data_IF_284670816205
#
_entry.id   IF_284670816205
#
_cell.length_a   1.000
_cell.length_b   1.000
_cell.length_c   1.000
_cell.angle_alpha   90.00
_cell.angle_beta   90.00
_cell.angle_gamma   90.00
#
_symmetry.space_group_name_H-M   'P 1'
#
loop_
_entity.id
_entity.type
_entity.pdbx_description
1 polymer ?
#
# COMPACT_ATOMS: atom_id res chain seq x y z
N UNK A 1 3.54 -10.50 28.56
CA UNK A 1 2.56 -9.84 27.74
C UNK A 1 1.95 -10.61 26.67
N UNK A 2 1.32 -10.85 25.79
CA UNK A 2 1.45 -10.99 24.19
C UNK A 2 1.21 -10.53 23.46
N UNK A 3 2.61 -9.93 22.72
CA UNK A 3 2.43 -8.70 21.47
C UNK A 3 1.58 -9.13 20.44
N UNK A 4 0.39 -7.92 20.69
CA UNK A 4 -0.70 -8.26 19.65
C UNK A 4 0.34 -8.89 18.19
N UNK A 5 0.00 -9.90 17.48
CA UNK A 5 0.68 -10.40 16.39
C UNK A 5 -0.08 -9.53 15.41
N UNK A 6 -0.05 -8.15 14.41
CA UNK A 6 -0.66 -7.64 13.59
C UNK A 6 -0.11 -8.50 12.39
N UNK A 7 -1.30 -8.78 11.60
CA UNK A 7 -1.39 -8.75 10.12
C UNK A 7 -0.22 -8.14 9.31
N UNK A 8 0.24 -9.15 8.75
CA UNK A 8 1.47 -8.32 7.46
C UNK A 8 0.54 -7.62 6.34
N UNK A 9 0.50 -6.37 6.51
CA UNK A 9 -0.62 -5.37 5.73
C UNK A 9 -0.22 -4.65 4.75
N UNK A 10 1.61 -5.22 4.03
CA UNK A 10 1.53 -4.84 2.86
C UNK A 10 1.63 -5.85 2.00
N UNK A 11 1.86 -7.37 2.83
CA UNK A 11 1.90 -8.37 2.08
C UNK A 11 -0.04 -8.70 1.68
N UNK A 12 -1.28 -8.54 2.30
CA UNK A 12 -2.34 -8.25 2.15
C UNK A 12 -2.70 -7.01 1.42
N UNK A 13 -1.98 -6.15 1.30
CA UNK A 13 -2.50 -4.94 0.31
C UNK A 13 -2.11 -5.48 -1.48
N UNK A 14 -0.73 -6.52 -0.79
CA UNK A 14 0.23 -6.65 -2.54
C UNK A 14 -1.00 -7.75 -3.10
N UNK A 15 -1.45 -8.84 -2.30
CA UNK A 15 -2.08 -9.77 -2.74
C UNK A 15 -3.58 -9.22 -3.08
N UNK A 16 -3.97 -8.55 -2.46
CA UNK A 16 -5.61 -7.85 -3.06
C UNK A 16 -5.50 -7.02 -4.17
N UNK A 17 -4.24 -6.40 -5.00
CA UNK A 17 -3.72 -5.24 -6.06
C UNK A 17 -4.05 -7.02 -6.68
N UNK A 18 -3.10 -7.68 -6.70
CA UNK A 18 -2.78 -8.66 -7.53
C UNK A 18 -3.85 -9.93 -8.43
N UNK A 19 -5.01 -9.83 -6.72
CA UNK A 19 -6.07 -11.05 -7.30
C UNK A 19 -7.35 -9.60 -7.57
N UNK A 20 -7.55 -8.66 -7.16
CA UNK A 20 -8.60 -8.17 -7.43
C UNK A 20 -8.54 -6.84 -8.08
N UNK A 21 -7.49 -5.79 -7.79
CA UNK A 21 -7.41 -4.16 -8.62
C UNK A 21 -7.04 -4.90 -9.91
N UNK A 22 -6.00 -5.85 -10.37
CA UNK A 22 -5.29 -6.34 -11.82
C UNK A 22 -6.58 -6.43 -12.57
N UNK A 23 -7.67 -7.61 -12.01
CA UNK A 23 -8.36 -8.32 -12.78
C UNK A 23 -9.53 -6.91 -13.33
N UNK A 24 -9.50 -5.85 -12.23
CA UNK A 24 -10.92 -4.71 -12.85
C UNK A 24 -9.95 -3.62 -13.55
N UNK A 25 -8.82 -3.58 -13.60
CA UNK A 25 -7.72 -2.25 -14.21
C UNK A 25 -6.28 -3.33 -14.16
N UNK A 26 -6.63 -3.90 -15.43
CA UNK A 26 -5.11 -4.56 -16.39
C UNK A 26 -4.13 -3.41 -16.98
N UNK A 27 -2.54 -3.99 -16.15
CA UNK A 27 -1.59 -2.69 -16.45
C UNK A 27 -1.06 -3.82 -17.84
N UNK A 28 -1.02 -3.22 -18.92
CA UNK A 28 -0.19 -3.31 -20.24
C UNK A 28 0.90 -4.01 -19.87
N UNK A 29 1.91 -3.19 -19.36
CA UNK A 29 3.62 -3.39 -18.81
C UNK A 29 3.51 -4.21 -17.55
N UNK A 30 4.88 -4.57 -17.57
CA UNK A 30 5.35 -5.61 -16.23
C UNK A 30 5.35 -4.68 -15.06
N UNK A 31 4.42 -5.09 -13.66
CA UNK A 31 4.68 -4.30 -12.65
C UNK A 31 5.79 -4.43 -12.07
N UNK A 32 7.13 -3.52 -12.07
CA UNK A 32 7.97 -4.26 -10.31
C UNK A 32 7.00 -4.16 -8.87
N UNK A 33 7.83 -5.04 -8.67
CA UNK A 33 7.58 -5.15 -7.06
C UNK A 33 9.06 -5.51 -6.26
N UNK A 34 9.53 -4.66 -4.99
CA UNK A 34 10.11 -5.17 -4.51
C UNK A 34 10.02 -5.77 -3.20
N UNK A 35 11.05 -6.48 -3.13
CA UNK A 35 11.13 -8.01 -2.43
C UNK A 35 10.99 -7.79 -0.57
N UNK A 36 12.25 -6.41 -0.33
CA UNK A 36 12.07 -5.99 0.66
C UNK A 36 11.48 -5.01 1.09
N UNK A 37 10.84 -4.53 2.43
CA UNK A 37 10.15 -4.01 2.82
C UNK A 37 10.67 -2.79 2.52
N UNK A 38 11.72 -2.59 2.80
CA UNK A 38 12.71 -0.65 3.04
C UNK A 38 12.34 -0.69 1.42
N UNK A 39 12.53 -1.02 0.63
CA UNK A 39 12.16 -0.84 -1.18
C UNK A 39 11.19 -0.60 -1.32
N UNK A 40 9.94 -1.43 -0.52
CA UNK A 40 8.82 -1.41 -0.69
C UNK A 40 7.91 0.18 -0.22
N UNK A 41 8.35 0.64 0.49
CA UNK A 41 7.51 1.56 1.39
C UNK A 41 8.08 3.14 0.27
N UNK A 42 7.14 3.86 0.15
CA UNK A 42 7.30 5.39 -0.77
C UNK A 42 7.86 6.27 0.53
N UNK A 43 8.59 7.03 -0.56
CA UNK A 43 9.38 8.52 0.09
C UNK A 43 8.06 9.49 0.44
N UNK A 44 7.14 9.26 -0.15
CA UNK A 44 5.97 10.22 0.34
C UNK A 44 4.80 9.50 0.64
N UNK A 45 3.87 10.68 1.11
CA UNK A 45 3.08 10.90 2.00
C UNK A 45 1.98 10.16 1.85
N UNK A 46 1.13 9.31 2.64
CA UNK A 46 0.12 8.54 2.54
C UNK A 46 -1.26 9.48 1.94
N UNK A 47 -1.91 9.27 1.07
CA UNK A 47 -3.17 9.53 0.91
C UNK A 47 -4.14 9.09 1.38
N UNK A 48 -5.34 10.40 2.01
CA UNK A 48 -6.21 9.85 2.30
C UNK A 48 -7.41 9.38 1.51
N UNK A 49 -7.98 8.29 1.64
CA UNK A 49 -9.32 7.33 1.15
C UNK A 49 -10.28 8.90 0.30
N UNK A 50 -10.78 8.53 -0.92
CA UNK A 50 -11.65 9.70 -1.01
C UNK A 50 -12.91 8.68 -1.65
N UNK A 51 -13.41 7.98 -0.82
CA UNK A 51 -14.35 7.33 -1.03
C UNK A 51 -16.08 8.17 -1.62
N UNK A 52 -15.80 7.93 -2.81
CA UNK A 52 -17.16 8.26 -3.37
C UNK A 52 -18.69 8.08 -2.80
N UNK A 53 -19.26 8.93 -2.36
CA UNK A 53 -20.18 8.32 -1.81
C UNK A 53 -20.47 8.35 -0.37
N UNK A 54 -19.30 8.37 1.25
CA UNK A 54 -19.63 8.22 2.10
C UNK A 54 -19.42 9.24 2.68
N UNK A 55 -20.61 10.54 2.65
CA UNK A 55 -21.26 11.03 3.58
C UNK A 55 -20.59 11.21 4.56
N UNK A 56 -19.91 10.62 5.22
CA UNK A 56 -18.87 11.43 6.91
C UNK A 56 -17.83 10.96 6.75
N UNK A 57 -16.62 10.86 5.82
CA UNK A 57 -15.66 11.10 6.30
C UNK A 57 -15.44 13.20 6.56
N UNK A 58 -15.22 13.22 7.58
CA UNK A 58 -15.34 14.35 8.49
C UNK A 58 -14.46 15.05 7.94
N UNK A 59 -14.51 16.35 7.07
CA UNK A 59 -13.13 17.31 6.19
C UNK A 59 -11.93 17.24 7.74
N UNK A 60 -11.80 16.37 8.81
CA UNK A 60 -11.08 16.73 10.00
C UNK A 60 -10.72 15.56 10.13
N UNK A 61 -10.51 14.08 9.61
CA UNK A 61 -10.38 13.28 9.57
C UNK A 61 -8.85 13.02 10.04
N UNK A 62 -7.85 12.93 11.06
CA UNK A 62 -6.59 12.77 10.99
C UNK A 62 -6.38 11.48 10.62
N UNK A 63 -5.38 10.95 9.91
CA UNK A 63 -4.68 10.03 9.96
C UNK A 63 -3.10 9.87 10.46
N UNK A 64 -3.25 8.93 11.57
CA UNK A 64 -2.01 8.57 11.72
C UNK A 64 -1.07 7.61 11.41
N UNK A 65 0.15 7.44 11.51
CA UNK A 65 0.78 6.16 11.49
C UNK A 65 0.51 5.35 12.22
N UNK A 66 0.48 4.07 12.58
CA UNK A 66 0.28 3.08 13.62
C UNK A 66 1.82 2.54 14.11
N UNK A 67 2.18 3.83 14.87
CA UNK A 67 3.42 3.59 15.07
C UNK A 67 3.73 2.32 16.03
N UNK A 68 3.63 1.31 16.52
CA UNK A 68 3.70 0.72 17.03
C UNK A 68 3.58 -1.25 15.96
N UNK A 69 3.52 -0.74 15.03
CA UNK A 69 3.78 -1.25 13.75
C UNK A 69 4.49 -0.95 13.26
N UNK A 70 5.14 0.18 12.63
CA UNK A 70 6.08 0.83 12.40
C UNK A 70 7.78 0.55 13.07
N UNK A 71 7.35 0.01 14.59
CA UNK A 71 8.47 0.28 15.76
C UNK A 71 8.63 -1.39 15.16
N UNK A 72 7.64 -2.17 15.30
CA UNK A 72 8.01 -3.46 15.14
C UNK A 72 8.17 -3.71 13.59
N UNK A 73 8.25 -2.67 12.38
CA UNK A 73 9.52 -3.78 10.98
C UNK A 73 10.75 -3.24 11.68
N UNK A 74 11.23 -2.64 12.47
CA UNK A 74 12.98 -2.33 12.85
C UNK A 74 13.24 -3.57 13.54
N UNK A 75 12.59 -4.95 13.92
CA UNK A 75 12.92 -6.20 14.07
C UNK A 75 13.44 -6.72 13.26
N UNK A 76 14.89 -6.90 13.27
CA UNK A 76 15.82 -7.67 12.71
C UNK A 76 15.46 -9.37 11.97
N UNK A 77 14.46 -10.16 13.12
CA UNK A 77 14.04 -11.34 12.77
C UNK A 77 12.57 -10.92 12.65
N UNK A 78 12.00 -10.04 11.93
CA UNK A 78 10.35 -9.64 11.63
C UNK A 78 10.34 -10.63 10.97
N UNK A 79 9.15 -11.40 10.38
CA UNK A 79 8.75 -12.05 9.89
C UNK A 79 8.22 -11.65 8.67
N UNK A 80 8.05 -9.73 9.07
CA UNK A 80 7.29 -9.27 7.58
C UNK A 80 8.45 -8.36 6.96
N UNK A 81 9.48 -9.04 6.76
CA UNK A 81 11.10 -7.95 6.09
C UNK A 81 10.78 -7.71 4.95
N UNK A 82 10.28 -9.48 4.41
CA UNK A 82 9.96 -9.11 2.62
C UNK A 82 8.14 -10.13 2.49
N UNK A 83 8.19 -9.18 1.20
CA UNK A 83 6.92 -9.84 0.64
C UNK A 83 7.16 -11.38 0.01
N UNK A 84 6.30 -11.97 0.41
CA UNK A 84 6.27 -13.46 -0.17
C UNK A 84 5.79 -13.23 -1.72
N UNK A 85 6.83 -13.34 -2.64
CA UNK A 85 6.64 -13.45 -3.87
C UNK A 85 7.01 -14.42 -4.75
N UNK A 86 6.71 -15.74 -4.07
CA UNK A 86 7.44 -17.18 -4.79
C UNK A 86 6.03 -17.76 -5.72
N UNK A 87 4.93 -17.27 -6.03
CA UNK A 87 3.29 -17.41 -6.18
C UNK A 87 3.16 -16.30 -7.39
N UNK A 88 4.09 -15.52 -7.44
CA UNK A 88 3.51 -14.02 -8.24
C UNK A 88 3.95 -14.43 -9.97
N UNK A 89 3.07 -14.18 -10.71
CA UNK A 89 2.86 -14.12 -11.88
C UNK A 89 4.05 -13.18 -12.54
N UNK A 90 4.72 -14.36 -13.24
CA UNK A 90 6.54 -13.59 -13.40
C UNK A 90 6.25 -12.56 -15.44
N UNK A 91 4.34 -13.38 -15.85
CA UNK A 91 4.00 -12.53 -17.18
C UNK A 91 3.66 -11.06 -16.65
N UNK A 92 2.90 -10.59 -15.02
CA UNK A 92 2.35 -9.73 -15.15
C UNK A 92 3.25 -8.96 -13.82
N UNK A 93 4.07 -9.43 -13.46
CA UNK A 93 5.17 -8.70 -12.57
C UNK A 93 6.99 -9.49 -12.67
N UNK A 94 7.25 -7.89 -11.94
CA UNK A 94 9.29 -8.05 -12.05
C UNK A 94 9.49 -7.97 -10.85
N UNK A 95 9.85 -9.13 -9.95
CA UNK A 95 10.26 -8.84 -8.66
C UNK A 95 11.90 -8.22 -9.17
N UNK A 96 12.19 -7.53 -7.89
CA UNK A 96 13.39 -7.14 -7.40
C UNK A 96 13.75 -7.09 -6.33
N UNK A 97 14.95 -7.14 -6.01
CA UNK A 97 15.79 -6.53 -4.70
C UNK A 97 15.84 -5.17 -4.06
N UNK A 98 16.14 -4.46 -4.88
CA UNK A 98 16.43 -2.90 -4.77
C UNK A 98 16.15 -1.77 -5.69
N UNK A 99 15.27 -1.14 -4.95
CA UNK A 99 14.72 -0.11 -5.13
C UNK A 99 15.46 1.08 -6.28
N UNK A 100 14.63 1.15 -7.58
CA UNK A 100 15.27 2.31 -9.06
C UNK A 100 13.88 2.96 -9.63
N UNK A 101 14.61 3.38 -10.19
CA UNK A 101 13.62 4.05 -11.25
C UNK A 101 13.06 3.22 -12.53
N UNK A 102 12.55 2.08 -11.86
CA UNK A 102 11.63 1.15 -12.75
C UNK A 102 10.17 1.25 -12.77
N UNK A 103 9.69 2.02 -13.95
CA UNK A 103 8.22 1.77 -13.98
C UNK A 103 7.54 0.70 -15.31
N UNK A 104 6.49 0.44 -15.02
CA UNK A 104 5.41 0.68 -13.75
C UNK A 104 6.13 0.09 -12.56
N UNK A 105 5.93 0.62 -11.77
CA UNK A 105 6.44 0.18 -9.91
C UNK A 105 5.01 0.28 -8.72
N UNK A 106 5.32 -0.95 -8.15
CA UNK A 106 4.31 -1.01 -6.71
C UNK A 106 5.21 -0.54 -5.96
N UNK A 107 4.65 0.87 -4.77
CA UNK A 107 5.05 1.14 -3.36
C UNK A 107 3.54 0.87 -2.79
N UNK A 108 3.96 0.65 -1.43
CA UNK A 108 2.87 -0.03 -0.52
C UNK A 108 3.61 1.00 0.81
N UNK A 109 2.04 1.93 1.35
CA UNK A 109 2.61 2.71 2.48
C UNK A 109 2.41 1.84 4.08
N UNK A 110 3.30 1.99 4.84
CA UNK A 110 3.26 1.59 6.14
C UNK A 110 1.20 1.58 6.59
N UNK A 111 1.03 1.11 7.50
CA UNK A 111 -0.70 1.20 7.66
C UNK A 111 -0.63 2.70 8.57
N UNK A 112 -1.83 3.25 8.67
CA UNK A 112 -2.15 4.73 8.97
C UNK A 112 -3.77 3.70 9.81
N UNK A 113 -4.29 4.77 10.54
CA UNK A 113 -5.34 4.95 11.39
C UNK A 113 -6.05 6.30 11.10
N UNK A 114 -7.41 6.03 11.50
CA UNK A 114 -7.94 7.44 11.90
C UNK A 114 -7.81 7.85 13.70
N UNK A 115 -7.20 8.94 13.53
CA UNK A 115 -7.00 9.19 15.42
C UNK A 115 -9.02 8.38 15.66
N UNK A 116 -10.16 8.62 15.07
CA UNK A 116 -11.26 8.82 15.87
C UNK A 116 -11.26 7.32 15.78
N UNK A 117 -10.78 6.57 15.10
CA UNK A 117 -11.43 5.20 14.81
C UNK A 117 -9.81 4.40 14.62
N UNK A 118 -9.23 3.65 16.12
CA UNK A 118 -8.07 3.65 15.56
C UNK A 118 -7.97 1.87 15.04
N UNK A 119 -9.00 1.04 15.14
CA UNK A 119 -9.51 -0.12 14.39
C UNK A 119 -9.79 -0.17 13.19
N UNK A 120 -9.66 0.91 12.74
CA UNK A 120 -9.53 0.92 11.07
C UNK A 120 -8.17 1.11 10.58
N UNK A 121 -7.74 0.19 9.70
CA UNK A 121 -6.69 0.41 9.26
C UNK A 121 -6.75 0.81 7.68
N UNK A 122 -5.84 1.84 7.52
CA UNK A 122 -5.32 2.33 6.20
C UNK A 122 -3.91 2.26 5.50
N UNK A 123 -4.47 1.41 4.11
CA UNK A 123 -2.84 1.60 2.95
C UNK A 123 -2.94 2.14 2.30
N UNK A 124 -1.82 2.70 1.32
CA UNK A 124 -2.64 2.97 -0.20
C UNK A 124 -1.20 1.81 -1.06
N UNK A 125 -1.12 2.01 -1.97
CA UNK A 125 -0.90 1.39 -3.19
C UNK A 125 -0.54 2.44 -3.86
N UNK A 126 0.59 2.57 -4.32
CA UNK A 126 1.13 3.45 -4.92
C UNK A 126 1.76 2.60 -5.86
N UNK A 127 0.85 2.78 -7.42
CA UNK A 127 0.94 2.16 -8.79
C UNK A 127 1.63 2.97 -9.59
N UNK A 128 3.03 3.85 -9.91
CA UNK A 128 4.07 4.23 -10.30
C UNK A 128 3.76 4.39 -11.53
N UNK A 129 3.71 4.83 -12.69
CA UNK A 129 3.65 4.83 -14.07
C UNK A 129 5.13 5.82 -14.91
N UNK A 130 5.61 6.80 -14.08
CA UNK A 130 6.51 7.23 -14.01
C UNK A 130 6.71 8.69 -13.31
N UNK A 131 7.72 9.60 -13.18
CA UNK A 131 8.03 10.60 -12.07
C UNK A 131 6.56 11.60 -11.79
N UNK A 132 5.93 11.44 -12.66
CA UNK A 132 4.44 12.45 -12.55
C UNK A 132 3.25 11.76 -12.78
N UNK A 133 3.25 10.17 -13.36
CA UNK A 133 1.81 9.90 -13.15
C UNK A 133 1.65 8.31 -12.24
N UNK A 134 1.00 8.46 -10.97
CA UNK A 134 1.01 7.62 -9.75
C UNK A 134 -0.63 7.76 -9.59
N UNK A 135 -0.93 6.31 -9.97
CA UNK A 135 -2.18 5.44 -9.33
C UNK A 135 -2.19 5.27 -7.57
N UNK A 136 -3.10 5.75 -7.00
CA UNK A 136 -3.06 5.32 -5.73
C UNK A 136 -4.88 3.95 -5.63
N UNK A 137 -4.50 3.01 -4.65
CA UNK A 137 -5.46 2.60 -4.26
C UNK A 137 -5.65 2.39 -2.71
N UNK A 138 -6.64 3.74 -2.30
CA UNK A 138 -6.33 3.28 -0.94
C UNK A 138 -7.16 1.96 0.06
N UNK A 139 -6.74 1.26 0.39
CA UNK A 139 -7.53 0.40 1.26
C UNK A 139 -7.87 0.62 2.75
N UNK A 140 -9.34 0.28 2.77
CA UNK A 140 -9.62 0.23 4.14
C UNK A 140 -9.49 -1.49 4.70
N UNK A 141 -8.79 -1.74 5.87
CA UNK A 141 -8.96 -3.12 6.39
C UNK A 141 -9.55 -3.31 7.78
N UNK A 142 -10.22 -4.40 7.62
CA UNK A 142 -10.75 -4.29 9.62
C UNK A 142 -9.50 -4.75 10.02
N UNK A 143 -10.22 -5.28 11.76
CA UNK A 143 -9.19 -5.71 12.54
C UNK A 143 -8.40 -7.51 12.18
N UNK A 144 -9.15 -7.67 11.17
CA UNK A 144 -8.82 -8.89 11.18
C UNK A 144 -7.67 -9.23 9.60
N UNK A 145 -7.45 -7.84 9.11
CA UNK A 145 -7.02 -7.62 8.05
C UNK A 145 -7.65 -7.92 6.45
N UNK A 146 -8.86 -8.08 6.85
CA UNK A 146 -10.01 -8.36 5.47
C UNK A 146 -9.99 -7.00 4.80
N UNK A 147 -9.74 -6.83 3.62
CA UNK A 147 -10.20 -5.29 2.52
C UNK A 147 -11.90 -5.42 2.89
N UNK A 148 -12.32 -3.86 3.86
CA UNK A 148 -12.96 -3.53 3.59
C UNK A 148 -14.30 -2.83 2.59
N UNK A 149 -13.11 -1.75 2.49
CA UNK A 149 -13.36 -0.78 1.17
C UNK A 149 -11.90 -0.36 1.51
N UNK A 150 -12.21 0.15 -0.23
CA UNK A 150 -10.84 0.26 -1.22
C UNK A 150 -11.66 1.51 -2.29
N UNK A 151 -10.87 2.82 -2.70
CA UNK A 151 -11.13 3.33 -4.03
C UNK A 151 -9.93 3.32 -4.76
N UNK A 152 -9.37 3.78 -5.89
CA UNK A 152 -8.80 4.08 -6.79
C UNK A 152 -8.50 5.37 -7.24
N UNK A 153 -7.47 6.77 -7.42
CA UNK A 153 -7.29 7.82 -7.47
C UNK A 153 -5.94 8.04 -8.22
N UNK A 154 -6.30 8.65 -9.66
CA UNK A 154 -5.51 8.84 -10.41
C UNK A 154 -4.76 10.30 -9.90
N UNK A 155 -3.28 10.78 -9.64
CA UNK A 155 -2.86 11.89 -9.74
C UNK A 155 -1.53 11.89 -10.97
N UNK A 156 -1.58 13.14 -11.13
CA UNK A 156 -0.54 13.66 -12.12
C UNK A 156 -0.02 15.02 -11.29
N UNK A 157 1.31 15.26 -11.48
CA UNK A 157 1.98 15.80 -10.95
C UNK A 157 2.56 16.92 -12.11
N UNK A 158 1.96 18.09 -12.00
CA UNK A 158 2.47 19.23 -13.20
C UNK A 158 3.85 19.74 -12.24
N UNK A 159 4.84 19.88 -13.22
CA UNK A 159 6.04 20.60 -12.90
C UNK A 159 6.06 21.68 -13.97
N UNK A 160 5.87 22.68 -13.38
CA UNK A 160 5.79 24.22 -14.04
C UNK A 160 7.31 24.74 -13.64
N UNK A 161 7.83 25.27 -15.01
CA UNK A 161 9.12 25.30 -15.41
C UNK A 161 8.90 27.03 -15.64
#
# INVERSE_FOLDING_TARGET
MAQAKFPFYEQLAFDFYRTTVLDSFPVKKKITVFKYILDVHPNYFFTAPNYVGSLNHKTDAKFVLLKTYAESQYDFDSPMAELNTDSVNKKQFRVKEKRRNYYPKLLITLPFTEESSPERIFININEEHSETLIIFYSLEFDANGKVVNWCRTEHQIYIEY
#
